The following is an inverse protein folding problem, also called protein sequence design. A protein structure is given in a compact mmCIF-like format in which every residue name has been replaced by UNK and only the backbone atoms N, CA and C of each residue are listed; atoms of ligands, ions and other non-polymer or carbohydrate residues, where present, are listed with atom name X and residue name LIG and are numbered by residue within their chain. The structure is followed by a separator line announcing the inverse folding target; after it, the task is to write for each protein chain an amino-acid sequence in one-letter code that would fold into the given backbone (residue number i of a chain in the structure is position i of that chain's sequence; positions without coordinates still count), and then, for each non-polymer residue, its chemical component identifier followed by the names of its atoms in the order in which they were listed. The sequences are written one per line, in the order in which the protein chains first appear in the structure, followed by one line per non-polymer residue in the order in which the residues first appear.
data_IF_499736751871
#
_entry.id   IF_499736751871
#
_cell.length_a   1.000
_cell.length_b   1.000
_cell.length_c   1.000
_cell.angle_alpha   90.00
_cell.angle_beta   90.00
_cell.angle_gamma   90.00
#
_symmetry.space_group_name_H-M   'P 1'
#
loop_
_entity.id
_entity.type
_entity.pdbx_description
1 polymer ?
#
# COMPACT_ATOMS: atom_id res chain seq x y z
N UNK A 1 13.22 -17.03 -8.02
CA UNK A 1 14.36 -15.57 -7.83
C UNK A 1 13.30 -15.02 -6.53
N UNK A 2 14.15 -14.46 -5.11
CA UNK A 2 12.42 -13.85 -4.50
C UNK A 2 11.99 -13.15 -5.49
N UNK A 3 10.72 -13.23 -5.59
CA UNK A 3 9.61 -12.29 -5.58
C UNK A 3 10.02 -10.89 -5.01
N UNK A 4 10.33 -10.14 -5.61
CA UNK A 4 10.73 -8.37 -5.10
C UNK A 4 9.63 -7.86 -4.39
N UNK A 5 8.57 -7.94 -4.85
CA UNK A 5 6.80 -7.37 -4.80
C UNK A 5 6.16 -8.40 -3.78
N UNK A 6 6.72 -9.62 -2.91
CA UNK A 6 5.82 -10.42 -2.57
C UNK A 6 4.88 -9.36 -1.41
N UNK A 7 5.22 -9.06 -0.42
CA UNK A 7 5.03 -9.00 0.54
C UNK A 7 4.00 -7.30 -0.15
N UNK A 8 4.33 -6.13 -0.75
CA UNK A 8 3.64 -5.57 -1.97
C UNK A 8 2.34 -5.80 -2.25
N UNK A 9 2.26 -6.96 -2.73
CA UNK A 9 1.32 -7.45 -2.80
C UNK A 9 0.11 -8.21 -2.09
N UNK A 10 0.85 -9.24 -1.09
CA UNK A 10 0.38 -9.19 0.08
C UNK A 10 -0.83 -7.78 0.78
N UNK A 11 0.07 -6.84 0.56
CA UNK A 11 -0.31 -5.46 1.04
C UNK A 11 -1.57 -5.05 0.58
N UNK A 12 -1.88 -4.48 -1.16
CA UNK A 12 -2.29 -4.52 -1.86
C UNK A 12 -3.93 -5.54 -1.29
N UNK A 13 -3.62 -7.02 -1.44
CA UNK A 13 -4.85 -7.60 -1.21
C UNK A 13 -5.31 -7.33 0.15
N UNK A 14 -4.79 -7.48 0.98
CA UNK A 14 -5.35 -6.57 2.79
C UNK A 14 -6.20 -5.77 2.38
N UNK A 15 -5.62 -4.40 1.50
CA UNK A 15 -6.30 -2.98 1.55
C UNK A 15 -7.33 -3.61 0.52
N UNK A 16 -7.61 -3.89 -0.49
CA UNK A 16 -8.98 -4.64 -1.30
C UNK A 16 -9.64 -5.31 -0.44
N UNK A 17 -9.30 -6.29 0.51
CA UNK A 17 -10.59 -6.99 1.58
C UNK A 17 -10.95 -6.10 2.15
N UNK A 18 -9.77 -4.96 3.20
CA UNK A 18 -10.41 -4.33 3.95
C UNK A 18 -11.77 -3.66 3.41
N UNK A 19 -11.48 -3.46 1.72
CA UNK A 19 -12.38 -1.86 1.50
C UNK A 19 -13.43 -2.72 0.91
N UNK A 20 -13.35 -4.45 0.79
CA UNK A 20 -14.37 -4.92 0.56
C UNK A 20 -15.50 -5.31 1.76
N UNK A 21 -14.92 -5.29 3.19
CA UNK A 21 -15.10 -5.34 4.31
C UNK A 21 -15.95 -4.17 4.57
N UNK A 22 -15.66 -3.15 4.20
CA UNK A 22 -16.32 -2.00 4.61
C UNK A 22 -17.30 -1.55 4.17
N UNK A 23 -17.57 -1.92 2.41
CA UNK A 23 -18.77 -1.33 2.00
C UNK A 23 -20.06 -2.37 2.57
N UNK A 24 -19.89 -3.90 3.20
CA UNK A 24 -20.65 -4.81 3.25
C UNK A 24 -21.45 -4.66 5.03
N UNK A 25 -20.01 -3.90 5.96
CA UNK A 25 -20.49 -3.75 7.54
C UNK A 25 -21.28 -2.42 8.04
N UNK A 26 -20.68 -1.12 7.26
CA UNK A 26 -20.94 -0.15 7.63
C UNK A 26 -22.21 0.15 7.94
N UNK A 27 -23.25 -0.14 7.57
CA UNK A 27 -24.49 0.71 7.68
C UNK A 27 -24.55 2.28 7.57
N UNK A 28 -23.56 2.39 6.45
CA UNK A 28 -23.92 4.35 5.97
C UNK A 28 -24.56 4.26 4.70
N UNK A 29 -25.37 5.07 4.72
CA UNK A 29 -26.23 5.02 2.91
C UNK A 29 -25.00 4.94 2.21
N UNK A 30 -23.75 5.87 2.75
CA UNK A 30 -22.85 6.28 1.63
C UNK A 30 -21.22 6.31 2.41
N UNK A 31 -20.01 6.03 1.75
CA UNK A 31 -18.81 6.02 2.26
C UNK A 31 -18.35 7.44 2.54
N UNK A 32 -17.12 7.45 3.36
CA UNK A 32 -16.80 8.54 3.76
C UNK A 32 -15.85 8.88 2.52
N UNK A 33 -15.32 10.57 2.04
CA UNK A 33 -15.00 10.62 0.83
C UNK A 33 -13.15 10.52 0.68
N UNK A 34 -12.66 10.27 2.10
CA UNK A 34 -11.10 9.51 1.72
C UNK A 34 -11.32 7.90 1.68
N UNK A 35 -12.41 7.56 1.88
CA UNK A 35 -12.25 6.09 1.46
C UNK A 35 -12.69 5.78 0.47
N UNK A 36 -13.53 6.64 0.13
CA UNK A 36 -14.27 6.62 -1.89
C UNK A 36 -12.59 6.40 -2.54
N UNK A 37 -11.91 7.66 -1.94
CA UNK A 37 -10.99 8.54 -2.86
C UNK A 37 -9.56 6.81 -2.88
N UNK A 38 -9.53 6.33 -2.02
CA UNK A 38 -8.49 5.35 -1.60
C UNK A 38 -9.03 3.98 -2.76
N UNK A 39 -10.12 4.16 -2.33
CA UNK A 39 -10.26 2.16 -3.34
C UNK A 39 -10.50 2.83 -4.33
N UNK A 40 -11.13 4.09 -5.03
CA UNK A 40 -11.72 4.20 -6.55
C UNK A 40 -9.93 5.07 -7.16
N UNK A 41 -9.45 5.37 -6.47
CA UNK A 41 -8.28 6.16 -7.40
C UNK A 41 -6.67 5.45 -6.76
N UNK A 42 -6.68 5.68 -5.50
CA UNK A 42 -5.13 5.27 -4.97
C UNK A 42 -5.05 3.42 -5.79
N UNK A 43 -5.97 2.86 -4.65
CA UNK A 43 -6.07 1.34 -4.94
C UNK A 43 -5.56 0.87 -6.88
N UNK A 44 -6.46 1.40 -7.60
CA UNK A 44 -6.54 1.27 -8.91
C UNK A 44 -4.97 1.23 -9.36
N UNK A 45 -4.40 2.74 -8.47
CA UNK A 45 -3.01 3.35 -9.01
C UNK A 45 -1.73 2.45 -8.53
N UNK A 46 -2.01 1.51 -7.27
CA UNK A 46 -1.50 0.68 -7.19
C UNK A 46 -1.25 -0.64 -7.91
N UNK A 47 -2.69 -1.19 -8.17
CA UNK A 47 -2.65 -1.57 -9.00
C UNK A 47 -2.11 -2.14 -10.54
N UNK A 48 -2.08 -1.14 -10.94
CA UNK A 48 -1.55 -0.40 -12.24
C UNK A 48 0.31 -0.46 -12.05
N UNK A 49 0.69 -0.09 -11.15
CA UNK A 49 2.14 0.02 -11.04
C UNK A 49 2.72 -1.05 -10.23
N UNK A 50 1.78 -2.22 -10.03
CA UNK A 50 2.49 -3.54 -9.28
C UNK A 50 2.26 -4.60 -11.06
N UNK A 51 1.19 -4.10 -11.92
CA UNK A 51 1.19 -4.67 -13.19
C UNK A 51 2.06 -4.35 -13.89
N UNK A 52 2.60 -3.37 -13.97
CA UNK A 52 3.97 -2.71 -14.60
C UNK A 52 5.24 -3.28 -14.09
N UNK A 53 5.64 -3.61 -13.09
CA UNK A 53 6.50 -4.52 -12.40
C UNK A 53 6.47 -5.87 -12.58
N UNK A 54 5.31 -6.55 -12.74
CA UNK A 54 4.94 -8.10 -12.58
C UNK A 54 3.40 -7.83 -13.73
N UNK A 55 3.75 -8.38 -15.05
CA UNK A 55 2.77 -8.24 -16.17
C UNK A 55 1.79 -9.51 -15.64
N UNK A 56 1.87 -10.84 -14.94
CA UNK A 56 1.89 -12.03 -14.31
C UNK A 56 1.21 -11.82 -12.99
N UNK A 57 1.35 -10.67 -12.58
CA UNK A 57 0.10 -11.02 -11.24
C UNK A 57 -1.34 -10.85 -11.61
N UNK A 58 -1.89 -11.78 -10.75
CA UNK A 58 -3.32 -11.81 -10.73
C UNK A 58 -4.06 -12.52 -9.97
N UNK A 59 -4.07 -11.29 -8.68
CA UNK A 59 -4.84 -11.82 -7.52
C UNK A 59 -6.34 -12.36 -7.40
N UNK A 60 -6.73 -12.97 -8.44
CA UNK A 60 -8.17 -13.93 -8.55
C UNK A 60 -7.15 -15.17 -8.44
N UNK A 61 -7.00 -16.08 -9.86
CA UNK A 61 -5.49 -17.34 -9.87
C UNK A 61 -5.08 -17.55 -8.41
N UNK A 62 -4.45 -16.13 -7.80
CA UNK A 62 -3.44 -16.64 -6.86
C UNK A 62 -4.21 -16.91 -5.45
N UNK A 63 -5.56 -16.21 -5.19
CA UNK A 63 -6.05 -16.40 -4.18
C UNK A 63 -7.42 -17.03 -4.20
N UNK A 64 -8.04 -16.59 -5.07
CA UNK A 64 -9.55 -17.55 -5.34
C UNK A 64 -9.73 -18.57 -6.25
N UNK A 65 -8.71 -18.93 -7.26
CA UNK A 65 -9.07 -19.79 -7.52
C UNK A 65 -9.31 -21.00 -7.16
N UNK A 66 -9.76 -22.39 -7.81
CA UNK A 66 -9.55 -23.74 -7.16
C UNK A 66 -8.98 -24.82 -8.25
N UNK A 67 -7.86 -25.57 -8.45
CA UNK A 67 -6.85 -24.93 -7.46
C UNK A 67 -6.05 -23.41 -7.41
N UNK A 68 -5.41 -22.89 -6.45
CA UNK A 68 -4.93 -21.30 -6.59
C UNK A 68 -3.48 -21.70 -7.60
N UNK A 69 -3.33 -20.40 -8.82
CA UNK A 69 -2.02 -20.77 -9.15
C UNK A 69 -0.92 -20.24 -8.31
N UNK A 70 0.03 -20.22 -9.30
CA UNK A 70 1.48 -20.16 -8.19
C UNK A 70 1.38 -18.53 -8.23
N UNK A 71 2.29 -17.94 -7.24
CA UNK A 71 2.27 -16.75 -7.41
C UNK A 71 3.33 -16.03 -8.64
N UNK A 72 2.99 -15.50 -8.74
CA UNK A 72 3.95 -14.94 -9.91
C UNK A 72 5.46 -14.11 -9.22
N UNK A 73 6.44 -14.05 -10.04
CA UNK A 73 7.76 -13.11 -9.47
C UNK A 73 8.10 -12.13 -10.09
N UNK A 74 7.96 -10.85 -9.46
CA UNK A 74 8.41 -9.77 -10.06
C UNK A 74 9.72 -9.93 -10.26
N UNK A 75 10.04 -8.96 -11.07
CA UNK A 75 11.98 -8.82 -11.48
C UNK A 75 12.42 -7.26 -11.12
N UNK A 76 11.28 -6.44 -10.74
CA UNK A 76 11.64 -5.45 -11.01
C UNK A 76 10.74 -4.48 -10.24
N UNK A 77 11.07 -3.24 -9.30
CA UNK A 77 10.26 -2.66 -8.54
C UNK A 77 9.61 -1.28 -8.72
N UNK A 78 10.54 -1.04 -9.86
CA UNK A 78 10.39 0.36 -10.60
C UNK A 78 9.50 1.82 -10.66
N UNK A 79 8.29 0.87 -11.15
CA UNK A 79 6.78 1.29 -10.88
C UNK A 79 6.36 1.37 -9.47
N UNK A 80 6.62 0.40 -9.05
CA UNK A 80 5.82 0.76 -7.25
C UNK A 80 6.60 1.70 -6.43
N UNK A 81 8.30 1.89 -6.75
CA UNK A 81 8.85 2.78 -6.03
C UNK A 81 8.54 4.17 -6.87
N UNK A 82 7.99 4.29 -8.19
CA UNK A 82 8.01 5.64 -8.20
C UNK A 82 6.16 6.08 -7.55
N UNK A 83 5.70 5.34 -7.86
CA UNK A 83 4.02 5.09 -7.28
C UNK A 83 4.55 6.05 -5.56
N UNK A 84 5.35 5.39 -4.82
CA UNK A 84 5.54 5.46 -3.25
C UNK A 84 6.31 7.03 -3.28
N UNK A 85 7.40 7.35 -4.48
CA UNK A 85 7.73 8.79 -4.85
C UNK A 85 6.45 10.04 -4.68
N UNK A 86 5.97 9.79 -5.65
CA UNK A 86 4.55 10.22 -5.76
C UNK A 86 3.68 10.36 -4.29
N UNK A 87 3.37 9.48 -3.18
CA UNK A 87 2.60 9.96 -2.18
C UNK A 87 3.57 10.58 -1.44
N UNK A 88 4.90 11.09 -1.08
CA UNK A 88 5.52 11.38 -0.51
C UNK A 88 5.76 12.94 -0.98
N UNK A 89 5.65 13.35 -2.12
CA UNK A 89 5.53 14.39 -2.63
C UNK A 89 3.83 15.21 -2.28
N UNK A 90 3.44 14.02 -2.44
CA UNK A 90 1.86 14.46 -2.24
C UNK A 90 1.51 14.87 -0.53
N UNK A 91 2.20 14.06 0.07
CA UNK A 91 2.26 14.23 1.58
C UNK A 91 2.86 15.64 2.04
N UNK A 92 3.91 16.19 1.29
CA UNK A 92 4.61 17.32 1.32
C UNK A 92 3.93 18.21 0.90
N UNK A 93 3.15 18.31 -0.04
CA UNK A 93 2.06 19.28 -0.37
C UNK A 93 1.15 19.57 0.37
N UNK A 94 0.49 18.22 0.98
CA UNK A 94 -0.51 18.38 1.93
C UNK A 94 -0.24 19.52 3.33
N UNK A 95 0.96 18.92 3.38
CA UNK A 95 1.53 19.35 4.63
C UNK A 95 2.01 20.90 4.80
N UNK A 96 2.41 21.32 3.16
CA UNK A 96 1.70 22.97 2.98
C UNK A 96 0.81 23.24 3.47
N UNK A 97 -0.10 22.98 3.23
CA UNK A 97 -1.91 23.30 2.75
C UNK A 97 -1.67 24.09 4.46
N UNK A 98 -2.77 24.53 4.68
CA UNK A 98 -3.46 25.84 6.09
C UNK A 98 -4.22 24.24 6.61
N UNK A 99 -4.82 23.47 6.16
CA UNK A 99 -6.01 22.16 6.81
C UNK A 99 -5.66 21.33 6.74
N UNK A 100 -4.82 20.88 5.61
CA UNK A 100 -4.60 19.74 5.13
C UNK A 100 -3.50 18.68 6.05
N UNK A 101 -2.90 18.83 7.04
CA UNK A 101 -2.80 17.97 8.29
C UNK A 101 -4.26 17.79 8.69
N UNK A 102 -5.06 18.40 8.66
CA UNK A 102 -6.42 18.28 9.74
C UNK A 102 -7.07 17.12 8.96
N UNK A 103 -6.76 17.08 7.45
CA UNK A 103 -7.87 16.38 6.88
C UNK A 103 -7.79 14.93 7.11
N UNK A 104 -9.12 13.83 6.98
CA UNK A 104 -9.51 13.05 7.05
C UNK A 104 -8.68 11.88 6.08
N UNK A 105 -8.56 12.68 4.77
CA UNK A 105 -7.45 11.73 3.96
C UNK A 105 -6.19 11.96 4.42
N UNK A 106 -5.22 13.11 4.88
CA UNK A 106 -4.14 12.85 5.41
C UNK A 106 -3.68 12.00 6.48
N UNK A 107 -4.88 11.82 7.25
CA UNK A 107 -4.58 11.65 8.57
C UNK A 107 -4.77 9.43 8.74
N UNK A 108 -5.69 9.23 7.22
CA UNK A 108 -5.66 7.95 6.37
C UNK A 108 -4.31 7.13 5.92
N UNK A 109 -3.80 8.45 4.85
CA UNK A 109 -2.79 8.14 4.32
C UNK A 109 -1.57 8.43 4.87
N UNK A 110 -1.03 9.15 5.70
CA UNK A 110 0.14 9.32 6.20
C UNK A 110 0.27 9.72 7.18
N UNK A 111 -0.50 9.45 8.43
CA UNK A 111 -0.61 9.47 9.60
C UNK A 111 -0.52 8.31 10.49
N UNK A 112 0.82 7.62 10.67
CA UNK A 112 0.72 7.02 11.51
C UNK A 112 0.46 7.11 13.43
N UNK A 113 0.17 6.00 13.95
CA UNK A 113 -0.45 6.15 15.59
C UNK A 113 0.63 5.14 16.07
N UNK A 114 1.05 4.92 16.93
CA UNK A 114 1.79 3.85 18.33
C UNK A 114 0.50 2.58 17.91
N UNK A 115 -0.50 2.62 17.65
CA UNK A 115 -1.12 1.34 17.44
C UNK A 115 -1.58 0.46 16.19
N UNK A 116 -1.51 1.80 15.26
CA UNK A 116 -1.89 1.45 13.59
C UNK A 116 -1.02 2.29 12.99
N UNK A 117 -0.48 1.43 11.77
CA UNK A 117 0.35 2.28 10.72
C UNK A 117 -0.20 2.92 9.54
N UNK A 118 -0.23 3.79 8.88
CA UNK A 118 -0.76 4.40 7.78
C UNK A 118 -0.43 3.84 6.43
N UNK A 119 -1.27 4.21 5.29
CA UNK A 119 -1.33 3.79 3.94
C UNK A 119 0.14 4.01 3.43
N UNK A 120 0.80 4.92 3.44
CA UNK A 120 1.92 5.27 3.26
C UNK A 120 3.15 4.30 3.65
N UNK A 121 3.50 3.86 5.40
CA UNK A 121 4.48 3.68 5.90
C UNK A 121 4.20 2.23 5.90
N UNK A 122 3.17 1.67 5.55
CA UNK A 122 2.89 0.02 5.46
C UNK A 122 3.43 -0.49 4.34
N UNK A 123 3.05 0.64 3.60
CA UNK A 123 3.57 0.15 1.79
C UNK A 123 4.86 0.38 2.05
N UNK A 124 5.38 1.52 2.60
CA UNK A 124 7.02 1.40 2.06
C UNK A 124 7.79 0.30 3.23
N UNK A 125 7.21 0.22 4.38
CA UNK A 125 8.01 -1.49 4.99
C UNK A 125 7.66 -2.30 3.73
N UNK A 126 6.13 -2.89 3.46
CA UNK A 126 6.26 -4.09 1.98
C UNK A 126 7.52 -3.97 1.30
N UNK A 127 7.23 -2.36 0.61
CA UNK A 127 8.50 -2.84 -0.13
C UNK A 127 10.24 -3.00 -0.07
N UNK A 128 9.96 -2.17 1.50
CA UNK A 128 11.61 -2.48 2.22
C UNK A 128 11.75 -4.00 2.02
N UNK A 129 10.81 -5.03 2.64
CA UNK A 129 11.40 -5.89 3.28
C UNK A 129 11.65 -6.83 1.54
N UNK A 130 11.17 -6.88 0.59
CA UNK A 130 11.56 -7.63 -0.61
C UNK A 130 12.74 -6.74 -1.55
N UNK A 131 12.70 -5.30 -0.57
CA UNK A 131 13.81 -4.53 -2.14
C UNK A 131 14.43 -3.44 -0.81
N UNK A 132 15.13 -4.07 0.01
CA UNK A 132 16.01 -3.14 0.88
C UNK A 132 17.13 -1.97 0.68
N UNK A 133 17.22 -2.52 -0.74
CA UNK A 133 18.09 -1.35 -1.52
C UNK A 133 17.29 0.44 -2.31
N UNK A 134 16.18 -0.14 -2.16
CA UNK A 134 15.17 0.66 -3.09
C UNK A 134 15.16 2.56 -3.23
N UNK A 135 16.07 2.80 -1.90
CA UNK A 135 16.25 4.26 -1.28
C UNK A 135 17.76 4.09 -0.70
N UNK A 136 18.38 3.19 -1.03
CA UNK A 136 20.01 2.90 -0.54
C UNK A 136 19.90 1.75 0.74
N UNK A 137 21.01 2.13 1.68
CA UNK A 137 21.07 1.31 2.59
C UNK A 137 20.19 1.48 3.76
N UNK A 138 19.60 0.24 4.06
CA UNK A 138 18.79 -0.18 5.23
C UNK A 138 19.38 0.66 6.32
N UNK A 139 18.88 1.41 7.23
CA UNK A 139 18.90 1.63 8.72
C UNK A 139 17.97 1.29 9.45
N UNK A 140 18.14 0.32 10.26
CA UNK A 140 16.82 -0.11 11.19
C UNK A 140 16.93 0.68 12.11
N UNK A 141 16.10 1.68 12.79
CA UNK A 141 15.65 2.61 13.98
C UNK A 141 14.65 2.41 14.48
N UNK A 142 14.35 0.70 14.77
CA UNK A 142 13.18 -0.04 15.53
C UNK A 142 13.81 -0.17 17.03
N UNK A 143 13.79 0.25 18.15
CA UNK A 143 14.17 0.09 19.24
C UNK A 143 13.99 -1.32 19.43
N UNK A 144 15.16 -2.10 20.20
CA UNK A 144 14.95 -3.39 20.28
C UNK A 144 14.05 -3.89 21.36
N UNK A 145 13.25 -4.81 21.56
CA UNK A 145 12.16 -5.22 22.22
C UNK A 145 12.36 -5.38 23.71
N UNK A 146 12.10 -5.00 24.57
CA UNK A 146 12.70 -5.13 26.06
C UNK A 146 12.82 -6.76 26.75
N UNK A 147 13.89 -7.40 26.65
CA UNK A 147 13.95 -8.69 27.02
C UNK A 147 13.34 -8.88 28.77
#
# INVERSE_FOLDING_TARGET
MADKLQHVKNFFYGVVMDGFGQRRHIGMDEQPDDIKYIHNKLVPALWHAIKTDDPEFDPQAMWFDDPPAPMSEATSTGAVRWFVEIQEALKAQMELMPDGRSSALYTRLFKSSAQYGCFLDDLTVALMKDDPEWRGPYIDTTPPLPT
#
